data_IF_914682672840
#
_entry.id   IF_914682672840
#
_cell.length_a   1.000
_cell.length_b   1.000
_cell.length_c   1.000
_cell.angle_alpha   90.00
_cell.angle_beta   90.00
_cell.angle_gamma   90.00
#
_symmetry.space_group_name_H-M   'P 1'
#
loop_
_entity.id
_entity.type
_entity.pdbx_description
1 polymer ?
#
# COMPACT_ATOMS: atom_id res chain seq x y z
N UNK A 1 -4.63 -3.75 4.08
CA UNK A 1 -3.74 -2.86 3.91
C UNK A 1 -2.30 -3.57 3.16
N UNK A 2 -1.24 -2.36 2.91
CA UNK A 2 -0.46 -1.95 1.79
C UNK A 2 0.51 -4.23 1.56
N UNK A 3 0.01 -4.77 3.15
CA UNK A 3 1.34 -6.17 3.51
C UNK A 3 2.28 -5.65 3.81
N UNK A 4 2.61 -4.55 4.59
CA UNK A 4 4.66 -4.05 4.16
C UNK A 4 4.72 -4.88 5.81
N UNK A 5 6.37 -5.20 5.67
CA UNK A 5 6.72 -5.96 6.72
C UNK A 5 7.41 -4.92 7.64
N UNK A 6 7.76 -5.04 9.00
CA UNK A 6 7.99 -4.10 10.07
C UNK A 6 9.45 -3.45 9.60
N UNK A 7 10.64 -4.21 8.91
CA UNK A 7 12.07 -3.66 8.30
C UNK A 7 11.44 -2.60 6.80
N UNK A 8 10.69 -3.14 5.94
CA UNK A 8 10.15 -1.86 5.09
C UNK A 8 9.44 -0.86 5.36
N UNK A 9 8.62 -0.96 6.40
CA UNK A 9 8.04 -0.02 6.86
C UNK A 9 8.75 1.43 7.80
N UNK A 10 9.82 0.35 8.61
CA UNK A 10 10.99 1.57 8.90
C UNK A 10 11.87 1.91 8.02
N UNK A 11 12.11 1.35 6.82
CA UNK A 11 12.90 2.21 5.77
C UNK A 11 11.93 3.06 5.36
N UNK A 12 10.78 3.05 5.35
CA UNK A 12 9.70 4.21 4.62
C UNK A 12 9.37 5.62 6.06
N UNK A 13 9.93 5.37 6.73
CA UNK A 13 9.73 6.27 7.96
C UNK A 13 8.85 5.91 8.83
N UNK A 14 8.27 4.69 8.67
CA UNK A 14 6.98 4.66 9.38
C UNK A 14 7.79 3.84 10.80
N UNK A 15 6.90 4.60 12.02
CA UNK A 15 7.26 3.86 13.57
C UNK A 15 6.37 2.75 13.49
N UNK A 16 6.87 1.52 14.12
CA UNK A 16 6.64 0.53 14.37
C UNK A 16 7.19 0.29 15.37
N UNK A 17 6.70 0.54 16.48
CA UNK A 17 6.35 0.02 18.04
C UNK A 17 5.32 -0.56 18.10
N UNK A 18 5.46 -0.64 19.91
CA UNK A 18 4.14 -1.54 20.96
C UNK A 18 2.92 -0.73 20.77
N UNK A 19 3.10 0.70 20.68
CA UNK A 19 1.85 0.92 20.96
C UNK A 19 1.41 1.32 19.60
N UNK A 20 2.12 2.13 18.95
CA UNK A 20 1.66 2.72 17.48
C UNK A 20 2.30 1.47 16.52
N UNK A 21 1.43 1.35 15.37
CA UNK A 21 1.99 0.48 14.44
C UNK A 21 1.82 1.11 13.24
N UNK A 22 2.21 1.95 12.36
CA UNK A 22 2.32 2.57 11.47
C UNK A 22 1.74 2.15 10.10
N UNK A 23 1.86 0.78 10.17
CA UNK A 23 1.53 -0.31 8.94
C UNK A 23 -0.01 -0.51 9.18
N UNK A 24 -0.53 0.37 9.70
CA UNK A 24 -1.92 -0.06 10.89
C UNK A 24 -2.71 1.56 10.05
N UNK A 25 -1.41 2.75 10.14
CA UNK A 25 -2.12 4.07 9.47
C UNK A 25 -2.37 3.90 8.17
N UNK A 26 -3.68 4.08 7.65
CA UNK A 26 -3.93 4.25 6.41
C UNK A 26 -3.43 5.38 5.73
N UNK A 27 -3.42 6.43 6.34
CA UNK A 27 -2.66 7.46 5.21
C UNK A 27 -1.36 7.45 5.23
N UNK A 28 -0.52 7.25 6.25
CA UNK A 28 1.04 7.24 6.75
C UNK A 28 1.26 5.47 5.65
N UNK A 29 0.71 4.97 6.03
CA UNK A 29 1.16 3.99 4.97
C UNK A 29 1.27 4.18 3.79
N UNK A 30 0.15 4.40 3.45
CA UNK A 30 -0.51 4.68 1.91
C UNK A 30 1.15 5.89 1.34
N UNK A 31 1.24 6.89 1.93
CA UNK A 31 2.33 7.45 1.58
C UNK A 31 3.90 7.54 1.74
N UNK A 32 4.10 6.57 2.69
CA UNK A 32 5.31 5.92 2.48
C UNK A 32 5.31 4.57 1.30
N UNK A 33 4.43 3.78 0.79
CA UNK A 33 4.35 2.85 0.06
C UNK A 33 4.21 3.89 -1.36
N UNK A 34 3.70 5.04 -1.50
CA UNK A 34 3.78 5.67 -2.44
C UNK A 34 5.19 6.38 -3.00
N UNK A 35 6.07 7.01 -1.97
CA UNK A 35 6.82 7.56 -2.17
C UNK A 35 7.93 6.19 -2.57
N UNK A 36 8.26 5.22 -1.67
CA UNK A 36 8.96 3.87 -2.34
C UNK A 36 8.64 3.64 -3.81
N UNK A 37 7.47 3.24 -4.03
CA UNK A 37 7.18 3.45 -5.64
C UNK A 37 7.83 4.24 -6.47
N UNK A 38 7.98 5.57 -6.11
CA UNK A 38 8.20 6.73 -6.68
C UNK A 38 9.69 6.41 -6.86
N UNK A 39 10.10 5.83 -5.60
CA UNK A 39 11.98 5.73 -6.17
C UNK A 39 12.58 5.16 -6.92
N UNK A 40 11.57 3.51 -6.24
CA UNK A 40 11.82 2.78 -7.51
C UNK A 40 11.43 3.25 -8.97
N UNK A 41 10.58 3.57 -8.92
CA UNK A 41 10.80 4.30 -10.18
C UNK A 41 11.55 5.05 -11.11
N UNK A 42 12.14 6.03 -10.26
CA UNK A 42 13.61 7.03 -10.90
C UNK A 42 14.65 5.83 -10.88
N UNK A 43 14.58 5.10 -10.15
CA UNK A 43 16.00 4.19 -10.15
C UNK A 43 15.41 3.25 -11.50
N UNK A 44 14.30 2.58 -11.63
CA UNK A 44 14.16 1.58 -12.92
C UNK A 44 13.78 1.87 -14.23
N UNK A 45 12.87 3.22 -14.26
CA UNK A 45 11.97 3.21 -15.18
C UNK A 45 10.92 3.01 -16.04
N UNK A 46 10.32 2.08 -15.08
CA UNK A 46 9.72 0.94 -15.70
C UNK A 46 9.00 0.10 -14.66
N UNK A 47 7.35 1.11 -14.97
CA UNK A 47 6.55 0.18 -13.53
C UNK A 47 6.31 -1.24 -13.45
N UNK A 48 6.75 -2.48 -14.32
CA UNK A 48 6.67 -3.49 -14.10
C UNK A 48 7.71 -3.89 -13.08
N UNK A 49 8.90 -3.18 -13.55
CA UNK A 49 9.86 -3.38 -12.46
C UNK A 49 9.74 -3.08 -11.00
N UNK A 50 9.34 -1.76 -11.23
CA UNK A 50 8.99 -1.14 -9.88
C UNK A 50 8.02 -2.50 -8.71
N UNK A 51 7.01 -3.26 -9.60
CA UNK A 51 6.09 -4.21 -9.25
C UNK A 51 7.08 -5.35 -8.39
N UNK A 52 7.60 -5.92 -9.27
CA UNK A 52 8.95 -6.99 -9.16
C UNK A 52 9.46 -6.40 -7.91
N UNK A 53 10.16 -5.18 -7.69
CA UNK A 53 10.63 -5.00 -6.77
C UNK A 53 9.91 -4.68 -5.58
N UNK A 54 9.02 -4.60 -5.43
CA UNK A 54 7.74 -4.03 -4.55
C UNK A 54 7.36 -5.23 -3.65
N UNK A 55 7.66 -6.54 -4.81
CA UNK A 55 7.25 -8.21 -4.19
C UNK A 55 8.32 -8.91 -4.21
N UNK A 56 9.60 -8.40 -4.43
CA UNK A 56 11.05 -9.51 -4.59
C UNK A 56 11.86 -8.76 -4.03
N UNK A 57 11.74 -7.44 -3.55
CA UNK A 57 13.18 -6.80 -2.71
C UNK A 57 13.76 -5.71 -4.00
N UNK A 58 14.28 -4.31 -4.12
CA UNK A 58 14.47 -4.14 -4.72
C UNK A 58 16.13 -4.42 -5.48
N UNK A 59 16.68 -4.45 -4.35
CA UNK A 59 18.12 -5.43 -4.70
C UNK A 59 18.21 -6.59 -5.23
N UNK A 60 17.16 -7.45 -5.24
CA UNK A 60 17.15 -8.89 -6.27
C UNK A 60 16.52 -8.16 -7.33
N UNK A 61 15.65 -7.16 -7.60
CA UNK A 61 15.50 -6.87 -8.99
C UNK A 61 15.94 -5.99 -9.60
N UNK A 62 17.30 -5.62 -8.99
CA UNK A 62 18.65 -4.60 -9.66
C UNK A 62 19.76 -5.15 -9.99
N UNK A 63 19.47 -6.37 -9.07
CA UNK A 63 20.80 -6.98 -9.74
C UNK A 63 20.28 -8.12 -10.97
N UNK A 64 19.07 -8.35 -10.98
CA UNK A 64 18.85 -9.10 -12.12
C UNK A 64 18.41 -7.86 -13.99
N UNK A 65 18.21 -6.91 -13.37
CA UNK A 65 18.35 -5.93 -13.99
C UNK A 65 19.76 -5.69 -14.58
N UNK A 66 21.04 -5.49 -13.91
CA UNK A 66 22.19 -5.56 -14.18
C UNK A 66 23.18 -7.05 -14.79
N UNK A 67 22.15 -7.99 -14.69
CA UNK A 67 22.26 -9.29 -15.41
C UNK A 67 21.74 -9.55 -16.80
N UNK A 68 20.65 -9.34 -16.66
CA UNK A 68 19.85 -9.46 -18.23
C UNK A 68 19.08 -8.14 -19.04
N UNK A 69 20.00 -6.97 -18.43
CA UNK A 69 19.49 -5.89 -19.37
C UNK A 69 18.06 -5.14 -18.57
N UNK A 70 17.23 -4.30 -19.45
CA UNK A 70 16.11 -4.32 -19.01
C UNK A 70 14.73 -4.36 -20.18
N UNK A 71 13.86 -4.93 -19.61
CA UNK A 71 12.88 -5.54 -20.56
C UNK A 71 12.65 -4.63 -21.42
N UNK A 72 12.29 -5.74 -22.79
CA UNK A 72 11.28 -4.50 -24.30
C UNK A 72 9.93 -4.62 -23.59
N UNK A 73 9.68 -3.49 -24.06
CA UNK A 73 8.07 -3.36 -24.19
C UNK A 73 7.35 -4.11 -24.40
N UNK A 74 7.45 -5.18 -25.31
CA UNK A 74 6.46 -6.44 -25.71
C UNK A 74 7.34 -7.66 -25.08
N UNK A 75 6.89 -8.88 -24.45
CA UNK A 75 5.69 -8.81 -23.70
C UNK A 75 5.27 -7.82 -22.78
N UNK A 76 3.88 -7.75 -22.35
CA UNK A 76 3.81 -6.65 -21.48
C UNK A 76 4.19 -7.73 -19.50
N UNK A 77 4.07 -8.84 -19.78
CA UNK A 77 4.94 -9.04 -18.62
C UNK A 77 6.03 -9.76 -18.83
N UNK A 78 7.32 -9.16 -18.05
CA UNK A 78 8.88 -9.38 -18.64
C UNK A 78 8.92 -10.64 -18.61
N UNK A 79 9.76 -11.23 -19.68
CA UNK A 79 10.18 -12.22 -19.61
C UNK A 79 11.93 -13.17 -19.01
N UNK A 80 11.83 -12.16 -17.44
CA UNK A 80 12.96 -11.92 -16.59
C UNK A 80 12.59 -12.92 -15.89
N UNK A 81 13.91 -13.95 -15.34
CA UNK A 81 13.75 -15.02 -14.79
C UNK A 81 13.41 -14.17 -13.13
N UNK A 82 11.99 -14.10 -12.93
CA UNK A 82 11.47 -13.80 -11.27
C UNK A 82 10.68 -15.18 -10.86
N UNK A 83 10.77 -15.06 -9.90
CA UNK A 83 10.01 -16.14 -9.05
C UNK A 83 8.63 -16.13 -9.56
N UNK A 84 7.81 -17.37 -9.64
CA UNK A 84 6.19 -17.50 -9.71
C UNK A 84 5.35 -16.21 -9.04
N UNK A 85 5.57 -16.12 -8.02
CA UNK A 85 5.32 -15.42 -7.40
C UNK A 85 5.46 -13.99 -7.34
N UNK A 86 6.02 -13.47 -8.01
CA UNK A 86 6.60 -12.52 -8.46
C UNK A 86 5.89 -12.44 -9.69
N UNK A 87 6.38 -12.92 -10.81
CA UNK A 87 5.37 -12.77 -11.99
C UNK A 87 3.40 -12.63 -11.29
N UNK A 88 3.59 -13.92 -10.78
CA UNK A 88 2.05 -13.64 -10.50
C UNK A 88 1.36 -12.35 -10.03
N UNK A 89 2.24 -11.74 -8.74
CA UNK A 89 1.82 -10.46 -8.34
C UNK A 89 1.70 -9.19 -9.91
N UNK A 90 2.37 -9.22 -10.35
CA UNK A 90 2.49 -8.14 -11.88
C UNK A 90 1.59 -8.82 -12.59
N UNK A 91 1.09 -9.82 -12.52
CA UNK A 91 -0.14 -10.42 -13.41
C UNK A 91 -1.29 -9.81 -13.20
N UNK A 92 -1.72 -10.36 -11.92
CA UNK A 92 -3.23 -10.02 -10.76
C UNK A 92 -3.19 -8.51 -10.70
N UNK A 93 -1.97 -8.05 -10.77
CA UNK A 93 -1.75 -6.18 -10.43
C UNK A 93 -2.61 -5.54 -11.98
N UNK A 94 -2.15 -6.21 -12.97
CA UNK A 94 -2.08 -5.51 -14.61
C UNK A 94 -3.95 -5.79 -14.50
N UNK A 95 -4.50 -7.36 -14.09
CA UNK A 95 -5.88 -7.91 -14.44
C UNK A 95 -6.37 -6.90 -13.85
N UNK A 96 -6.58 -6.42 -12.45
CA UNK A 96 -6.85 -4.91 -11.63
C UNK A 96 -7.18 -4.46 -12.47
N UNK A 97 -6.32 -3.48 -12.47
CA UNK A 97 -6.11 -2.09 -13.58
C UNK A 97 -6.74 -2.36 -14.90
N UNK A 98 -7.01 -3.80 -15.44
CA UNK A 98 -8.02 -3.80 -16.60
C UNK A 98 -9.45 -3.86 -15.81
N UNK A 99 -9.78 -4.38 -15.12
CA UNK A 99 -10.98 -4.63 -14.42
C UNK A 99 -11.71 -3.39 -14.08
N UNK A 100 -10.42 -2.39 -13.61
CA UNK A 100 -11.27 -1.32 -12.62
C UNK A 100 -11.06 0.09 -13.97
N UNK A 101 -10.30 0.23 -14.98
CA UNK A 101 -10.55 0.67 -16.41
C UNK A 101 -11.23 0.96 -17.16
N UNK A 102 -12.09 -0.94 -17.32
CA UNK A 102 -13.03 -1.00 -18.54
C UNK A 102 -14.04 -1.97 -17.39
N UNK A 103 -14.65 -1.59 -16.50
CA UNK A 103 -15.25 -2.77 -15.56
C UNK A 103 -16.16 -3.41 -16.38
N UNK A 104 -17.29 -2.28 -17.09
CA UNK A 104 -18.73 -2.73 -17.99
C UNK A 104 -18.09 -4.62 -18.81
N UNK A 105 -16.32 -4.12 -19.23
CA UNK A 105 -16.45 -5.00 -20.49
C UNK A 105 -16.11 -6.67 -19.62
N UNK A 106 -16.28 -6.63 -17.98
CA UNK A 106 -16.14 -7.66 -17.12
C UNK A 106 -17.12 -8.07 -16.16
N UNK A 107 -18.49 -7.18 -16.73
CA UNK A 107 -19.26 -7.34 -15.70
C UNK A 107 -19.37 -7.14 -14.41
N UNK A 108 -18.39 -6.41 -14.31
CA UNK A 108 -18.15 -5.59 -13.31
C UNK A 108 -18.58 -4.29 -12.57
N UNK A 109 -19.74 -4.00 -11.66
CA UNK A 109 -19.89 -2.57 -10.88
C UNK A 109 -18.82 -2.40 -10.04
N UNK A 110 -18.14 -1.07 -10.43
CA UNK A 110 -17.32 -0.73 -9.01
C UNK A 110 -18.15 -0.05 -8.23
N UNK A 111 -17.42 0.01 -6.51
CA UNK A 111 -18.14 0.72 -5.34
C UNK A 111 -17.88 2.32 -5.90
N UNK A 112 -19.24 2.62 -5.47
CA UNK A 112 -19.13 4.43 -5.42
C UNK A 112 -19.15 4.62 -4.00
N UNK A 113 -18.52 5.67 -3.90
CA UNK A 113 -18.70 6.56 -2.46
C UNK A 113 -19.20 7.70 -2.08
N UNK A 114 -20.49 7.73 -1.79
CA UNK A 114 -21.98 8.50 -1.52
C UNK A 114 -21.15 9.87 -1.12
N UNK A 115 -21.40 11.26 -1.86
CA UNK A 115 -20.96 12.31 -1.39
C UNK A 115 -21.59 12.19 0.50
N UNK A 116 -20.38 12.71 1.14
CA UNK A 116 -20.52 12.88 2.38
C UNK A 116 -20.05 11.59 3.38
N UNK A 117 -20.06 10.53 2.95
CA UNK A 117 -19.23 9.74 3.50
C UNK A 117 -17.69 9.31 3.77
N UNK A 118 -17.43 10.41 3.66
CA UNK A 118 -15.69 10.81 3.52
C UNK A 118 -14.83 10.52 5.05
N UNK A 119 -13.78 10.08 5.53
CA UNK A 119 -13.39 9.78 6.75
C UNK A 119 -12.48 11.11 6.82
N UNK A 120 -12.64 11.81 7.48
CA UNK A 120 -12.13 12.84 7.83
C UNK A 120 -10.91 12.81 8.98
N UNK A 121 -9.59 13.46 8.93
CA UNK A 121 -8.55 13.43 10.06
C UNK A 121 -8.83 14.72 11.07
N UNK A 122 -9.00 13.95 12.06
CA UNK A 122 -8.87 15.91 13.26
C UNK A 122 -7.80 15.49 14.00
N UNK A 123 -7.45 16.74 14.00
CA UNK A 123 -5.99 16.88 14.92
C UNK A 123 -6.86 16.71 16.21
N UNK A 124 -6.23 16.39 17.26
CA UNK A 124 -6.47 16.21 18.65
C UNK A 124 -5.30 17.46 19.37
N UNK A 125 -5.93 18.09 20.13
CA UNK A 125 -5.03 18.96 20.83
C UNK A 125 -4.07 18.83 21.81
N UNK A 126 -4.41 17.43 22.44
CA UNK A 126 -4.13 17.10 23.83
C UNK A 126 -4.53 15.25 23.32
N UNK A 127 -3.12 14.56 23.66
CA UNK A 127 -3.31 12.99 23.70
C UNK A 127 -4.60 12.50 24.53
N UNK A 128 -5.51 11.57 24.08
CA UNK A 128 -6.17 11.33 24.65
C UNK A 128 -6.72 9.76 24.63
N UNK A 129 -7.74 8.92 25.26
CA UNK A 129 -7.98 7.54 25.21
C UNK A 129 -8.87 7.57 23.46
N UNK A 130 -8.54 6.92 23.43
CA UNK A 130 -9.63 6.39 21.95
C UNK A 130 -10.69 6.19 22.44
N UNK A 131 -11.27 5.60 23.77
CA UNK A 131 -12.87 5.48 24.16
C UNK A 131 -13.12 7.12 24.18
N UNK A 132 -12.10 7.76 25.04
CA UNK A 132 -12.64 9.18 25.48
C UNK A 132 -12.60 9.92 24.08
N UNK A 133 -12.24 9.77 22.92
CA UNK A 133 -12.36 10.31 21.86
C UNK A 133 -14.01 9.85 21.48
N UNK A 134 -13.84 8.74 21.21
CA UNK A 134 -15.24 7.57 20.76
C UNK A 134 -16.46 8.58 21.50
N UNK A 135 -16.45 8.63 22.34
CA UNK A 135 -17.89 9.13 23.51
C UNK A 135 -18.10 10.93 23.09
N UNK A 136 -16.55 11.65 22.54
CA UNK A 136 -16.71 12.84 22.11
C UNK A 136 -17.39 13.25 20.51
N UNK A 137 -16.76 12.15 19.92
CA UNK A 137 -17.37 11.80 18.86
C UNK A 137 -18.81 11.58 18.23
N UNK A 138 -19.48 11.02 19.38
CA UNK A 138 -21.02 10.45 19.59
C UNK A 138 -20.73 9.34 18.43
N UNK A 139 -19.61 8.42 19.32
CA UNK A 139 -19.47 6.77 18.15
C UNK A 139 -19.03 5.44 19.07
N UNK A 140 -19.69 4.23 18.42
CA UNK A 140 -19.06 3.69 18.97
C UNK A 140 -17.29 3.21 19.04
N UNK A 141 -17.17 2.99 20.65
CA UNK A 141 -15.82 2.82 20.81
C UNK A 141 -14.74 2.03 19.60
N UNK A 142 -15.60 0.67 19.15
CA UNK A 142 -14.75 -0.29 18.43
C UNK A 142 -14.94 0.33 17.21
N UNK A 143 -15.70 1.34 16.61
CA UNK A 143 -16.17 1.53 14.95
C UNK A 143 -14.68 2.86 15.23
N UNK A 144 -14.24 3.54 15.91
CA UNK A 144 -13.61 4.29 16.09
C UNK A 144 -12.14 4.00 15.90
N UNK A 145 -11.91 2.64 17.14
CA UNK A 145 -11.19 1.84 17.26
C UNK A 145 -10.37 1.55 15.83
N UNK A 146 -11.48 0.64 14.97
CA UNK A 146 -11.39 0.21 14.07
C UNK A 146 -10.70 0.83 12.59
N UNK A 147 -11.03 2.60 12.77
CA UNK A 147 -10.34 3.22 11.81
C UNK A 147 -9.36 4.07 12.13
N UNK A 148 -8.69 3.61 13.59
CA UNK A 148 -7.54 4.13 13.96
C UNK A 148 -6.51 2.70 14.63
N UNK A 149 -6.35 1.57 13.88
CA UNK A 149 -5.90 0.48 13.52
C UNK A 149 -4.34 0.69 14.28
N UNK A 150 -3.59 1.30 13.86
CA UNK A 150 -2.35 1.91 14.02
C UNK A 150 -2.18 2.38 16.29
N UNK A 151 -3.46 2.18 16.52
CA UNK A 151 -3.03 2.69 17.73
C UNK A 151 -3.31 0.82 18.82
N UNK A 152 -2.32 0.49 19.08
CA UNK A 152 -2.53 -0.83 19.41
C UNK A 152 -3.41 -1.03 20.63
N UNK A 153 -2.99 0.02 21.64
CA UNK A 153 -3.09 -0.58 23.22
C UNK A 153 -4.72 0.83 23.43
N UNK A 154 -4.83 1.13 21.99
CA UNK A 154 -6.33 2.49 22.48
C UNK A 154 -5.71 4.01 23.26
N UNK A 155 -4.32 4.13 22.87
CA UNK A 155 -4.01 5.17 23.88
C UNK A 155 -2.41 5.63 22.50
#
# INVERSE_FOLDING_TARGET
MWQIVPRTARSMGLKVGRDYDGRYDVPAATEGVMTLLGRYHDDMHDWRLVDYAYNAGEFAVRRLVRQHGMPAEQPVIPKLPVTRTTREHLTKLLAIACVVREPSRFHVSLPSLPPGKQLEIVAVKHPMPLTQAARRADMPPDELKHLNAAFRNGH
#
